data_IF_927026915973
#
_entry.id   IF_927026915973
#
_cell.length_a   1.000
_cell.length_b   1.000
_cell.length_c   1.000
_cell.angle_alpha   90.00
_cell.angle_beta   90.00
_cell.angle_gamma   90.00
#
_symmetry.space_group_name_H-M   'P 1'
#
loop_
_entity.id
_entity.type
_entity.pdbx_description
1 polymer ?
#
# COMPACT_ATOMS: atom_id res chain seq x y z
N UNK A 1 34.52 6.00 18.99
CA UNK A 1 33.25 5.28 19.10
C UNK A 1 32.46 5.89 19.64
N UNK A 2 31.05 6.57 18.94
CA UNK A 2 30.02 7.53 19.62
C UNK A 2 29.05 6.23 19.32
N UNK A 3 28.58 6.03 20.55
CA UNK A 3 27.24 4.99 20.94
C UNK A 3 26.41 5.59 20.29
N UNK A 4 25.58 4.85 19.41
CA UNK A 4 23.99 5.01 18.75
C UNK A 4 22.89 5.98 19.64
N UNK A 5 22.36 6.94 20.09
CA UNK A 5 21.69 7.90 20.80
C UNK A 5 20.39 6.98 21.20
N UNK A 6 19.93 6.21 22.54
CA UNK A 6 19.13 5.50 22.68
C UNK A 6 18.43 6.55 23.42
N UNK A 7 16.93 7.13 22.91
CA UNK A 7 16.00 7.95 23.60
C UNK A 7 15.03 7.24 23.27
N UNK A 8 14.45 7.15 24.76
CA UNK A 8 13.04 7.16 25.28
C UNK A 8 12.67 4.91 24.88
N UNK A 9 12.70 4.68 26.18
CA UNK A 9 12.11 3.51 26.15
C UNK A 9 10.86 3.73 26.91
N UNK A 10 9.62 3.61 26.02
CA UNK A 10 8.23 3.92 26.85
C UNK A 10 7.99 2.27 27.07
N UNK A 11 8.73 1.94 28.41
CA UNK A 11 7.89 0.84 28.99
C UNK A 11 6.31 0.83 29.13
N UNK A 12 6.33 0.75 28.77
CA UNK A 12 4.44 0.64 29.46
C UNK A 12 4.18 -0.44 30.26
N UNK A 13 3.79 -0.38 30.71
CA UNK A 13 3.19 -1.85 31.82
C UNK A 13 2.34 -2.79 30.63
N UNK A 14 2.69 -3.83 31.39
CA UNK A 14 1.56 -4.86 30.75
C UNK A 14 0.38 -4.99 31.41
N UNK A 15 -0.72 -4.41 30.29
CA UNK A 15 -2.05 -4.27 31.02
C UNK A 15 -2.70 -5.29 30.02
N UNK A 16 -3.28 -6.39 30.38
CA UNK A 16 -4.20 -7.52 29.76
C UNK A 16 -5.38 -6.92 29.06
N UNK A 17 -5.63 -6.66 27.97
CA UNK A 17 -7.10 -6.34 27.37
C UNK A 17 -8.28 -5.42 27.57
N UNK A 18 -8.10 -4.84 26.28
CA UNK A 18 -9.01 -3.58 25.74
C UNK A 18 -9.14 -2.62 24.95
N UNK A 19 -8.10 -2.58 23.79
CA UNK A 19 -8.57 -2.31 22.42
C UNK A 19 -8.49 -2.84 20.90
N UNK A 20 -8.26 -4.05 21.04
CA UNK A 20 -7.72 -4.83 19.70
C UNK A 20 -9.13 -4.60 18.75
N UNK A 21 -10.26 -4.51 19.38
CA UNK A 21 -11.50 -4.44 18.44
C UNK A 21 -11.73 -2.70 17.54
N UNK A 22 -11.20 -1.85 17.46
CA UNK A 22 -10.86 -0.71 16.91
C UNK A 22 -10.07 -1.18 15.57
N UNK A 23 -9.14 -1.83 16.00
CA UNK A 23 -7.88 -2.07 14.39
C UNK A 23 -8.58 -2.97 13.66
N UNK A 24 -8.67 -4.39 14.79
CA UNK A 24 -9.63 -5.65 14.20
C UNK A 24 -10.66 -5.09 13.29
N UNK A 25 -11.89 -4.40 13.43
CA UNK A 25 -12.87 -3.51 13.07
C UNK A 25 -12.76 -3.06 11.48
N UNK A 26 -11.25 -2.48 12.09
CA UNK A 26 -11.06 -1.15 10.75
C UNK A 26 -10.37 -2.64 9.51
N UNK A 27 -9.97 -3.64 9.85
CA UNK A 27 -8.69 -4.58 9.72
C UNK A 27 -10.23 -5.39 8.75
N UNK A 28 -11.21 -5.71 9.22
CA UNK A 28 -12.24 -6.48 8.90
C UNK A 28 -13.11 -5.72 7.69
N UNK A 29 -13.17 -4.21 7.73
CA UNK A 29 -13.46 -3.63 6.49
C UNK A 29 -12.55 -3.73 4.67
N UNK A 30 -11.54 -4.40 5.05
CA UNK A 30 -10.68 -4.48 3.51
C UNK A 30 -10.94 -6.42 3.48
N UNK A 31 -12.05 -6.34 2.55
CA UNK A 31 -12.39 -7.39 2.06
C UNK A 31 -11.18 -7.86 1.11
N UNK A 32 -10.17 -7.19 0.68
CA UNK A 32 -8.87 -7.44 0.08
C UNK A 32 -8.23 -7.06 0.60
N UNK A 33 -7.12 -8.32 1.07
CA UNK A 33 -6.13 -8.10 2.48
C UNK A 33 -4.78 -7.50 1.30
N UNK A 34 -4.63 -7.71 -0.07
CA UNK A 34 -3.65 -7.20 -0.88
C UNK A 34 -4.23 -5.38 -1.67
N UNK A 35 -5.40 -5.06 -0.70
CA UNK A 35 -5.07 -3.50 -1.52
C UNK A 35 -4.63 -2.68 -0.52
N UNK A 36 -3.81 -3.06 0.38
CA UNK A 36 -2.84 -2.49 1.32
C UNK A 36 -1.82 -1.63 -0.31
N UNK A 37 -1.56 -2.16 -1.19
CA UNK A 37 -0.68 -2.01 -2.32
C UNK A 37 -1.29 -0.77 -2.78
N UNK A 38 -2.35 -0.64 -3.14
CA UNK A 38 -3.46 1.07 -3.18
C UNK A 38 -3.14 2.03 -2.62
N UNK A 39 -2.89 1.74 -1.15
CA UNK A 39 -2.73 2.69 -0.07
C UNK A 39 -1.65 2.96 0.25
N UNK A 40 -0.65 2.36 -0.98
CA UNK A 40 0.65 2.08 -0.22
C UNK A 40 0.90 3.43 -1.43
N UNK A 41 0.82 2.70 -2.35
CA UNK A 41 0.95 3.70 -3.28
C UNK A 41 0.24 5.42 -3.53
N UNK A 42 -0.80 5.32 -3.39
CA UNK A 42 -1.56 6.55 -3.30
C UNK A 42 -0.64 7.35 -2.34
N UNK A 43 0.13 6.66 -1.32
CA UNK A 43 0.35 7.30 -0.20
C UNK A 43 1.90 8.17 -0.60
N UNK A 44 2.50 7.12 -1.61
CA UNK A 44 4.05 7.88 -2.66
C UNK A 44 3.33 8.67 -3.24
N UNK A 45 2.46 8.50 -4.31
CA UNK A 45 1.75 9.48 -5.37
C UNK A 45 1.63 10.53 -4.19
N UNK A 46 1.29 10.85 -2.98
CA UNK A 46 0.75 12.22 -2.64
C UNK A 46 2.08 12.95 -1.82
N UNK A 47 2.92 11.81 -1.48
CA UNK A 47 4.19 12.34 -1.23
C UNK A 47 5.14 12.73 -2.46
N UNK A 48 4.46 12.61 -3.44
CA UNK A 48 5.14 13.37 -5.00
C UNK A 48 6.16 12.42 -5.41
N UNK A 49 6.22 10.96 -5.20
CA UNK A 49 7.21 10.91 -5.63
C UNK A 49 7.30 10.39 -6.85
N UNK A 50 8.73 9.89 -7.79
CA UNK A 50 8.27 9.71 -9.16
C UNK A 50 8.61 8.57 -9.67
N UNK A 51 8.53 7.36 -8.77
CA UNK A 51 8.67 6.27 -8.74
C UNK A 51 8.24 5.40 -7.33
N UNK A 52 7.34 4.23 -7.77
CA UNK A 52 7.65 3.22 -6.55
C UNK A 52 8.18 1.46 -6.95
N UNK A 53 8.89 1.41 -6.24
CA UNK A 53 9.44 0.03 -6.09
C UNK A 53 9.10 -1.31 -5.28
N UNK A 54 8.29 -2.46 -5.93
CA UNK A 54 7.84 -2.98 -4.87
C UNK A 54 8.64 -4.40 -4.89
N UNK A 55 9.38 -5.10 -3.43
CA UNK A 55 9.91 -6.52 -3.54
C UNK A 55 8.91 -7.45 -2.56
N UNK A 56 9.28 -8.29 -3.01
CA UNK A 56 8.88 -9.39 -2.55
C UNK A 56 9.54 -10.95 -2.31
N UNK A 57 10.52 -11.01 -0.96
CA UNK A 57 11.35 -12.04 -1.14
C UNK A 57 11.00 -13.06 0.26
N UNK A 58 10.92 -14.25 -0.20
CA UNK A 58 10.72 -15.75 0.47
C UNK A 58 11.89 -15.32 1.45
N UNK A 59 11.89 -15.86 2.39
CA UNK A 59 12.93 -16.47 3.49
C UNK A 59 12.53 -17.87 3.92
N UNK A 60 13.47 -18.65 3.98
CA UNK A 60 13.01 -20.32 4.36
C UNK A 60 13.26 -19.68 5.97
N UNK A 61 12.25 -20.60 6.97
CA UNK A 61 12.64 -20.66 8.63
C UNK A 61 13.70 -21.83 8.61
N UNK A 62 14.06 -22.23 10.06
CA UNK A 62 14.61 -23.37 10.25
C UNK A 62 13.53 -24.53 10.22
N UNK A 63 12.72 -24.62 10.17
CA UNK A 63 11.54 -25.32 10.23
C UNK A 63 11.13 -26.06 8.40
N UNK A 64 11.06 -27.06 7.99
CA UNK A 64 10.44 -27.57 6.83
C UNK A 64 9.11 -26.85 6.40
N UNK A 65 9.30 -25.98 5.04
CA UNK A 65 8.52 -25.34 4.68
C UNK A 65 7.89 -24.37 4.95
N UNK A 66 8.22 -23.89 6.16
CA UNK A 66 7.49 -22.78 6.93
C UNK A 66 8.40 -21.18 6.27
N UNK A 67 8.44 -20.47 6.07
CA UNK A 67 9.14 -18.99 5.70
C UNK A 67 8.50 -17.75 6.04
N UNK A 68 8.72 -16.78 5.85
CA UNK A 68 8.90 -15.54 6.00
C UNK A 68 8.21 -14.43 4.43
N UNK A 69 7.62 -14.59 4.19
CA UNK A 69 7.47 -13.08 3.20
C UNK A 69 7.79 -11.66 3.30
N UNK A 70 8.74 -11.12 2.97
CA UNK A 70 9.29 -10.21 3.51
C UNK A 70 8.67 -9.12 1.84
N UNK A 71 7.72 -8.27 2.40
CA UNK A 71 7.05 -7.20 1.40
C UNK A 71 7.65 -6.00 1.50
N UNK A 72 8.49 -4.95 0.72
CA UNK A 72 8.79 -3.78 0.90
C UNK A 72 7.94 -3.29 -0.25
N UNK A 73 7.51 -1.99 -0.02
CA UNK A 73 7.11 -0.72 -1.34
C UNK A 73 7.91 0.27 -0.55
N UNK A 74 8.70 1.15 -1.79
CA UNK A 74 9.75 1.95 -1.74
C UNK A 74 8.99 2.91 -2.64
N UNK A 75 8.84 4.07 -1.90
CA UNK A 75 9.24 5.54 -2.62
C UNK A 75 10.10 6.03 -2.47
N UNK A 76 10.02 7.42 -3.65
CA UNK A 76 11.07 8.57 -3.54
C UNK A 76 10.37 9.58 -3.30
N UNK A 77 9.37 10.04 -2.88
CA UNK A 77 8.56 11.25 -2.13
C UNK A 77 9.60 11.56 -1.16
N UNK A 78 8.60 12.90 -0.79
CA UNK A 78 9.64 13.84 0.21
C UNK A 78 9.43 13.25 1.93
N UNK A 79 9.63 11.81 1.89
CA UNK A 79 9.10 11.18 3.19
C UNK A 79 8.59 11.72 4.58
N UNK A 80 9.29 11.31 5.90
CA UNK A 80 8.31 12.30 6.83
C UNK A 80 9.27 12.32 8.12
N UNK A 81 9.01 13.71 8.63
CA UNK A 81 9.43 13.92 9.77
C UNK A 81 8.45 13.22 11.20
N UNK A 82 9.88 13.03 12.27
CA UNK A 82 9.40 12.46 13.37
C UNK A 82 8.02 12.69 14.11
N UNK A 83 7.64 14.05 13.53
CA UNK A 83 6.04 14.69 14.43
C UNK A 83 4.75 13.91 13.24
N UNK A 84 4.96 13.52 11.77
CA UNK A 84 4.46 12.72 11.27
C UNK A 84 3.86 11.73 11.52
N UNK A 85 5.39 11.12 12.14
CA UNK A 85 5.30 9.87 12.62
C UNK A 85 4.79 9.48 13.34
N UNK A 86 4.87 10.40 14.65
CA UNK A 86 3.67 10.25 15.86
C UNK A 86 2.60 10.73 15.98
N UNK A 87 2.31 11.64 15.10
CA UNK A 87 1.04 12.28 14.95
C UNK A 87 0.05 11.55 13.75
N UNK A 88 0.39 10.96 13.02
CA UNK A 88 -0.23 9.74 11.88
C UNK A 88 -0.15 8.72 11.86
N UNK A 89 0.66 7.76 11.95
CA UNK A 89 0.66 6.41 12.67
C UNK A 89 1.15 5.87 13.37
N UNK A 90 0.91 6.57 14.48
CA UNK A 90 1.57 5.81 16.18
C UNK A 90 -0.23 6.40 16.84
N UNK A 91 -0.98 7.72 15.99
CA UNK A 91 -1.93 7.78 16.87
C UNK A 91 -3.28 6.31 16.83
N UNK A 92 -3.06 5.65 16.05
CA UNK A 92 -4.09 5.18 16.01
C UNK A 92 -3.50 3.36 17.23
N UNK A 93 -2.39 3.18 17.54
CA UNK A 93 -2.26 2.50 18.29
C UNK A 93 -2.13 3.15 19.63
N UNK A 94 -1.92 4.22 19.55
CA UNK A 94 -2.32 4.79 21.04
C UNK A 94 -3.37 4.81 21.47
N UNK A 95 -4.55 5.06 20.45
CA UNK A 95 -5.83 5.30 21.06
C UNK A 95 -6.71 4.31 21.63
N UNK A 96 -5.96 3.37 21.52
CA UNK A 96 -5.86 1.54 22.07
C UNK A 96 -5.38 1.41 23.83
N UNK A 97 -4.97 3.06 24.50
CA UNK A 97 -4.08 3.08 25.38
C UNK A 97 -5.01 3.68 26.45
N UNK A 98 -5.51 4.92 25.94
CA UNK A 98 -5.91 5.90 26.69
C UNK A 98 -7.56 6.51 26.58
N UNK A 99 -8.35 5.94 25.72
CA UNK A 99 -9.71 6.20 25.39
C UNK A 99 -9.87 7.44 25.10
N UNK A 100 -8.72 7.74 23.75
CA UNK A 100 -9.72 9.27 23.75
C UNK A 100 -10.19 9.06 22.09
N UNK A 101 -11.33 8.41 22.46
CA UNK A 101 -12.29 9.13 21.16
C UNK A 101 -12.26 10.49 20.02
N UNK A 102 -12.04 10.40 19.15
CA UNK A 102 -12.32 11.98 18.58
C UNK A 102 -10.57 12.27 18.46
N UNK A 103 -9.69 11.73 17.11
CA UNK A 103 -9.23 12.14 15.99
C UNK A 103 -8.77 11.42 14.60
N UNK A 104 -9.32 10.45 14.25
CA UNK A 104 -8.86 9.73 13.55
C UNK A 104 -9.20 10.59 11.91
N UNK A 105 -7.88 11.62 11.80
CA UNK A 105 -7.82 11.80 10.44
C UNK A 105 -7.75 11.13 9.04
N UNK A 106 -8.76 11.59 7.96
CA UNK A 106 -8.49 10.43 6.77
C UNK A 106 -7.32 10.28 6.21
N UNK A 107 -5.84 10.76 6.82
CA UNK A 107 -4.64 10.01 6.96
C UNK A 107 -3.73 8.94 7.57
N UNK A 108 -4.45 8.35 8.57
CA UNK A 108 -4.43 7.38 9.01
C UNK A 108 -5.14 5.71 8.80
N UNK A 109 -6.44 5.60 8.26
CA UNK A 109 -6.90 4.71 8.06
C UNK A 109 -5.87 3.81 6.75
N UNK A 110 -5.20 4.58 5.88
CA UNK A 110 -5.08 3.97 4.64
C UNK A 110 -3.73 3.12 5.10
N UNK A 111 -2.91 3.27 5.75
CA UNK A 111 -1.77 2.60 6.92
C UNK A 111 -2.18 1.19 7.31
N UNK A 112 -3.44 1.34 8.47
CA UNK A 112 -3.62 0.07 8.79
C UNK A 112 -4.31 -1.01 7.79
N UNK A 113 -4.65 -0.65 6.45
CA UNK A 113 -4.04 -1.94 5.47
C UNK A 113 -3.86 -3.02 5.56
N UNK A 114 -2.32 -2.59 5.69
CA UNK A 114 -0.67 -3.69 6.20
C UNK A 114 -1.07 -4.37 6.86
N UNK A 115 -2.32 -4.23 7.88
CA UNK A 115 -2.24 -5.30 9.11
C UNK A 115 -3.32 -6.27 8.52
N UNK A 116 -3.78 -6.08 7.40
CA UNK A 116 -4.40 -7.48 7.25
C UNK A 116 -4.34 -8.42 6.68
N UNK A 117 -2.48 -8.20 6.16
CA UNK A 117 -1.84 -9.74 6.03
C UNK A 117 -1.39 -10.34 7.26
N UNK A 118 -1.86 -9.81 8.14
CA UNK A 118 -1.56 -10.40 9.94
C UNK A 118 0.18 -10.52 9.98
N UNK A 119 0.37 -9.39 9.52
CA UNK A 119 2.29 -9.08 9.91
C UNK A 119 2.63 -9.99 10.86
N UNK A 120 3.88 -10.29 11.25
CA UNK A 120 4.64 -10.68 12.35
C UNK A 120 5.33 -8.90 13.00
N UNK A 121 6.04 -8.39 12.16
CA UNK A 121 6.29 -7.14 11.79
C UNK A 121 5.80 -5.81 10.57
N UNK A 122 6.01 -5.08 11.23
CA UNK A 122 5.93 -3.69 10.20
C UNK A 122 6.62 -2.88 10.49
N UNK A 123 7.65 -2.30 9.23
CA UNK A 123 8.75 -1.66 9.12
C UNK A 123 8.72 -0.18 8.46
N UNK A 124 8.96 1.01 9.31
CA UNK A 124 8.58 1.91 8.28
C UNK A 124 9.69 2.82 8.40
N UNK A 125 10.51 2.79 7.42
CA UNK A 125 12.44 3.81 7.51
C UNK A 125 11.76 4.51 6.09
N UNK A 126 12.02 5.72 6.76
CA UNK A 126 11.76 7.54 6.12
C UNK A 126 13.10 8.40 6.61
N UNK A 127 13.37 9.58 5.34
CA UNK A 127 13.90 10.48 5.33
C UNK A 127 13.45 11.74 4.55
N UNK A 128 13.75 12.46 5.01
CA UNK A 128 13.25 13.62 4.48
C UNK A 128 14.17 14.18 3.36
N UNK A 129 15.39 13.64 3.27
CA UNK A 129 16.29 13.99 2.78
C UNK A 129 17.45 14.76 3.88
N UNK A 130 17.01 15.05 5.09
CA UNK A 130 17.93 15.53 5.85
C UNK A 130 19.18 14.85 6.60
N UNK A 131 19.55 15.11 7.73
CA UNK A 131 20.29 14.31 8.68
C UNK A 131 19.99 12.73 8.95
N UNK A 132 18.62 12.59 9.19
CA UNK A 132 18.10 11.95 10.05
C UNK A 132 16.81 10.58 9.15
N UNK A 133 17.22 9.58 9.68
CA UNK A 133 16.74 8.41 9.28
C UNK A 133 15.97 7.94 10.09
N UNK A 134 14.61 8.10 10.30
CA UNK A 134 13.58 7.46 11.17
C UNK A 134 12.98 6.06 10.98
N UNK A 135 13.03 5.23 12.06
CA UNK A 135 12.76 3.86 12.03
C UNK A 135 11.96 3.55 12.72
N UNK A 136 10.47 3.22 12.02
CA UNK A 136 9.12 2.39 13.09
C UNK A 136 9.13 1.23 12.70
N UNK A 137 9.40 0.23 13.72
CA UNK A 137 8.54 -0.55 14.08
C UNK A 137 7.25 -1.19 14.58
N UNK A 138 6.51 -1.61 13.90
CA UNK A 138 5.23 -1.89 14.65
C UNK A 138 5.38 -4.03 14.93
N UNK A 139 4.75 -3.92 15.73
CA UNK A 139 4.99 -5.80 16.14
C UNK A 139 3.28 -5.96 16.05
N UNK A 140 2.97 -7.14 15.49
CA UNK A 140 1.89 -8.03 15.55
C UNK A 140 0.84 -7.63 16.83
N UNK A 141 1.47 -7.32 17.99
CA UNK A 141 0.76 -6.52 19.52
C UNK A 141 0.52 -5.25 19.58
N UNK A 142 0.55 -4.84 18.07
CA UNK A 142 0.43 -3.48 18.47
C UNK A 142 1.14 -3.01 19.24
N UNK A 143 2.20 -2.81 19.51
CA UNK A 143 3.78 -2.37 20.59
C UNK A 143 4.32 -2.03 19.03
N UNK A 144 4.64 -0.55 19.33
CA UNK A 144 6.04 0.28 18.44
C UNK A 144 7.38 0.50 19.12
N UNK A 145 7.78 0.54 18.19
CA UNK A 145 9.72 1.53 18.64
C UNK A 145 9.78 1.95 17.87
N UNK A 146 9.84 3.47 17.62
CA UNK A 146 10.60 4.40 17.09
C UNK A 146 12.36 4.85 17.08
N UNK A 147 13.22 4.45 15.86
CA UNK A 147 14.37 4.44 16.51
C UNK A 147 14.72 5.82 15.41
N UNK A 148 15.53 6.45 15.71
CA UNK A 148 16.28 7.57 15.05
C UNK A 148 18.05 7.29 15.05
N UNK A 149 18.27 7.19 13.71
CA UNK A 149 20.00 6.93 13.03
C UNK A 149 20.23 8.64 12.53
N UNK A 150 21.70 8.57 12.50
CA UNK A 150 22.29 9.64 11.58
C UNK A 150 22.39 9.00 10.24
N UNK A 151 21.96 9.74 8.85
CA UNK A 151 21.79 8.85 7.84
C UNK A 151 20.41 9.57 7.39
N UNK A 152 20.97 10.51 6.06
CA UNK A 152 19.77 10.58 4.91
C UNK A 152 19.80 10.76 4.05
N UNK A 153 19.77 9.99 2.68
CA UNK A 153 19.82 10.29 0.72
C UNK A 153 19.12 11.22 0.67
N UNK A 154 18.86 10.59 -0.44
CA UNK A 154 17.62 10.88 -1.24
C UNK A 154 16.51 10.85 0.16
N UNK A 155 15.63 11.52 0.09
CA UNK A 155 14.38 11.63 0.57
C UNK A 155 13.40 10.11 0.10
N UNK A 156 12.33 9.89 1.00
CA UNK A 156 11.18 8.92 0.40
C UNK A 156 11.40 8.00 1.55
N UNK A 157 10.48 6.82 1.33
CA UNK A 157 9.61 6.27 2.74
C UNK A 157 9.65 4.65 2.35
N UNK A 158 10.28 3.58 2.94
CA UNK A 158 10.00 2.39 2.82
C UNK A 158 8.77 1.87 3.77
N UNK A 159 8.03 1.19 2.97
CA UNK A 159 7.24 0.21 3.89
C UNK A 159 7.43 -1.29 3.66
N UNK A 160 8.24 -2.08 5.10
CA UNK A 160 8.52 -3.41 4.77
C UNK A 160 7.29 -4.24 5.72
N UNK A 161 7.01 -5.12 5.29
CA UNK A 161 5.96 -6.53 6.28
C UNK A 161 6.58 -7.70 6.26
N UNK A 162 6.73 -8.15 7.33
CA UNK A 162 7.56 -9.38 7.61
C UNK A 162 6.15 -10.48 7.62
N UNK A 163 5.59 -11.31 6.87
CA UNK A 163 4.63 -12.14 6.86
C UNK A 163 4.84 -13.54 6.84
N UNK A 164 4.33 -14.15 8.03
CA UNK A 164 4.54 -15.85 8.08
C UNK A 164 4.13 -16.28 6.95
N UNK A 165 4.96 -17.24 5.88
CA UNK A 165 4.58 -17.94 4.48
C UNK A 165 4.91 -18.71 4.26
N UNK A 166 4.28 -20.13 4.03
CA UNK A 166 4.72 -21.60 3.96
C UNK A 166 4.83 -21.10 2.58
N UNK A 167 5.82 -21.93 2.12
CA UNK A 167 7.00 -22.47 0.69
C UNK A 167 5.70 -22.49 -0.54
N UNK A 168 4.80 -23.67 -0.41
CA UNK A 168 3.64 -24.04 -0.79
C UNK A 168 2.85 -22.76 -1.65
N UNK A 169 2.69 -21.80 -0.56
CA UNK A 169 2.19 -20.58 -0.61
C UNK A 169 2.24 -18.94 -1.75
N UNK A 170 3.51 -19.42 -1.41
CA UNK A 170 4.48 -18.46 -2.33
C UNK A 170 4.10 -17.83 -3.41
N UNK A 171 3.83 -19.43 -4.65
CA UNK A 171 3.24 -18.52 -5.99
C UNK A 171 2.25 -17.77 -5.80
N UNK A 172 1.41 -18.40 -5.34
CA UNK A 172 0.28 -17.88 -5.16
C UNK A 172 -0.01 -16.41 -4.55
N UNK A 173 0.58 -16.10 -3.28
CA UNK A 173 0.93 -14.57 -2.57
C UNK A 173 1.26 -13.99 -4.01
N UNK A 174 2.23 -13.89 -4.81
CA UNK A 174 3.11 -13.10 -5.27
C UNK A 174 2.33 -13.26 -6.97
N UNK A 175 1.69 -13.98 -7.44
CA UNK A 175 0.52 -13.98 -8.41
C UNK A 175 -0.40 -13.03 -7.58
N UNK A 176 -0.86 -12.75 -6.37
CA UNK A 176 -1.81 -12.21 -5.80
C UNK A 176 -1.95 -11.23 -5.70
N UNK A 177 -0.08 -10.32 -5.64
CA UNK A 177 0.23 -9.63 -5.23
C UNK A 177 -0.04 -8.65 -6.99
N UNK A 178 0.65 -9.33 -8.02
CA UNK A 178 0.67 -8.50 -8.99
C UNK A 178 -0.51 -8.27 -9.92
N UNK A 179 -1.95 -9.27 -9.56
CA UNK A 179 -3.26 -9.44 -9.56
C UNK A 179 -3.75 -8.14 -8.71
N UNK A 180 -3.58 -7.63 -7.91
CA UNK A 180 -3.83 -6.67 -6.85
C UNK A 180 -3.52 -5.32 -7.17
N UNK A 181 -1.88 -5.76 -7.56
CA UNK A 181 -1.59 -4.20 -8.22
C UNK A 181 -2.17 -3.76 -9.41
N UNK A 182 -2.14 -4.23 -10.22
CA UNK A 182 -2.63 -4.33 -11.66
C UNK A 182 -3.94 -4.23 -11.32
N UNK A 183 -5.06 -4.37 -10.37
CA UNK A 183 -6.56 -4.28 -10.04
C UNK A 183 -6.52 -2.62 -9.96
N UNK A 184 -5.74 -2.55 -8.72
CA UNK A 184 -5.56 -1.12 -8.16
C UNK A 184 -4.88 0.06 -8.89
N UNK A 185 -3.76 -0.31 -9.74
CA UNK A 185 -2.25 0.36 -9.51
C UNK A 185 -2.22 0.60 -11.24
N UNK A 186 -3.00 -0.07 -12.12
CA UNK A 186 -2.46 -0.50 -13.22
C UNK A 186 -2.61 1.18 -14.51
N UNK A 187 -3.30 2.10 -13.91
CA UNK A 187 -2.86 3.40 -14.94
C UNK A 187 -2.08 4.38 -13.77
N UNK A 188 -1.63 3.94 -12.63
CA UNK A 188 -0.92 5.13 -11.71
C UNK A 188 0.05 5.67 -12.72
N UNK A 189 0.18 7.70 -12.24
CA UNK A 189 0.65 8.27 -12.95
C UNK A 189 2.36 8.09 -12.96
N UNK A 190 2.77 7.31 -11.84
CA UNK A 190 4.02 6.48 -11.86
C UNK A 190 4.64 5.79 -12.21
N UNK A 191 5.96 5.51 -12.64
CA UNK A 191 6.19 3.98 -12.67
C UNK A 191 6.73 2.73 -11.59
N UNK A 192 5.79 1.89 -11.36
CA UNK A 192 5.61 1.15 -10.50
C UNK A 192 6.09 -0.30 -10.93
N UNK A 193 7.41 -0.38 -10.38
CA UNK A 193 8.19 -1.80 -10.92
C UNK A 193 8.03 -2.81 -9.16
N UNK A 194 7.58 -4.26 -9.98
CA UNK A 194 7.19 -5.47 -8.97
C UNK A 194 8.48 -6.56 -8.96
N UNK A 195 9.45 -6.69 -8.59
CA UNK A 195 10.08 -7.63 -8.10
C UNK A 195 9.94 -8.95 -7.20
N UNK A 196 9.76 -10.54 -7.51
CA UNK A 196 9.76 -11.33 -6.43
C UNK A 196 10.32 -12.33 -6.39
N UNK A 197 11.24 -12.69 -5.30
CA UNK A 197 12.68 -13.74 -5.61
C UNK A 197 12.50 -14.59 -3.95
N UNK A 198 12.82 -15.93 -4.31
CA UNK A 198 13.30 -16.89 -3.13
C UNK A 198 14.81 -16.25 -2.44
N UNK A 199 14.71 -15.95 -1.33
CA UNK A 199 15.90 -15.95 -1.15
C UNK A 199 17.14 -16.66 -1.14
N UNK A 200 18.46 -16.95 -1.83
CA UNK A 200 19.10 -18.23 -2.18
C UNK A 200 19.03 -18.53 -3.45
N UNK A 201 18.35 -17.92 -4.31
CA UNK A 201 17.84 -18.01 -5.59
C UNK A 201 18.33 -17.06 -6.68
N UNK A 202 18.60 -17.33 -7.88
CA UNK A 202 19.96 -16.48 -8.70
C UNK A 202 18.71 -15.54 -9.14
N UNK A 203 17.61 -16.08 -10.19
CA UNK A 203 16.78 -15.47 -11.19
C UNK A 203 15.23 -15.11 -10.22
N UNK A 204 14.44 -13.88 -10.55
CA UNK A 204 13.36 -13.80 -9.91
C UNK A 204 12.48 -14.61 -10.34
N UNK A 205 11.16 -14.42 -9.71
CA UNK A 205 10.45 -15.78 -9.59
C UNK A 205 9.15 -14.83 -10.09
N UNK A 206 9.48 -13.68 -10.55
CA UNK A 206 8.47 -12.54 -11.14
C UNK A 206 8.69 -11.56 -11.35
N UNK A 207 9.09 -10.80 -12.29
CA UNK A 207 9.48 -8.98 -12.39
C UNK A 207 8.44 -8.29 -13.57
N UNK A 208 7.84 -7.48 -12.94
CA UNK A 208 6.82 -7.20 -13.78
C UNK A 208 6.80 -5.33 -13.84
N UNK A 209 6.45 -4.88 -14.91
CA UNK A 209 6.23 -3.25 -14.84
C UNK A 209 4.77 -3.31 -14.23
N UNK A 210 4.12 -2.61 -13.61
CA UNK A 210 2.81 -2.42 -13.20
C UNK A 210 1.91 -1.50 -13.87
N UNK A 211 2.24 -0.28 -13.89
CA UNK A 211 2.06 1.16 -14.62
C UNK A 211 1.87 0.82 -16.09
N UNK A 212 0.94 1.35 -16.76
CA UNK A 212 0.40 1.23 -18.19
C UNK A 212 -0.35 3.00 -18.29
N UNK A 213 -0.55 3.51 -19.48
CA UNK A 213 -1.21 4.57 -20.12
C UNK A 213 -3.07 4.05 -20.06
N UNK A 214 -3.42 4.95 -19.22
CA UNK A 214 -5.01 4.73 -18.89
C UNK A 214 -5.42 4.29 -20.67
N UNK A 215 -6.34 3.71 -20.86
CA UNK A 215 -6.76 2.45 -21.69
C UNK A 215 -7.79 1.60 -21.22
N UNK A 216 -8.68 0.84 -22.28
CA UNK A 216 -9.85 0.20 -22.22
C UNK A 216 -9.29 -0.79 -23.11
N UNK A 217 -9.73 -2.46 -22.65
CA UNK A 217 -9.38 -3.60 -23.69
C UNK A 217 -10.56 -3.49 -24.92
N UNK A 218 -10.21 -3.19 -26.32
CA UNK A 218 -11.50 -2.63 -27.03
C UNK A 218 -10.47 -3.06 -28.46
N UNK A 219 -11.41 -2.98 -29.88
CA UNK A 219 -11.34 -3.34 -31.00
C UNK A 219 -10.65 -2.09 -31.38
N UNK A 220 -11.24 -0.92 -30.89
CA UNK A 220 -11.51 0.45 -31.38
C UNK A 220 -11.59 1.07 -30.05
N UNK A 221 -10.86 2.55 -29.78
CA UNK A 221 -10.83 2.92 -28.84
C UNK A 221 -10.73 4.70 -29.33
N UNK A 222 -11.35 5.60 -28.45
CA UNK A 222 -11.16 7.11 -28.67
C UNK A 222 -10.93 7.76 -27.25
N UNK A 223 -10.17 8.94 -27.16
CA UNK A 223 -9.56 9.34 -25.82
C UNK A 223 -9.37 10.85 -26.03
N UNK A 224 -10.11 11.60 -24.92
CA UNK A 224 -10.66 12.44 -24.80
C UNK A 224 -10.13 13.63 -23.58
N UNK A 225 -9.26 14.43 -23.48
CA UNK A 225 -8.87 14.89 -22.56
C UNK A 225 -9.59 16.25 -22.46
N UNK A 226 -10.31 16.95 -21.31
CA UNK A 226 -10.81 18.07 -21.48
C UNK A 226 -11.00 18.59 -19.81
N UNK A 227 -10.58 19.69 -19.18
CA UNK A 227 -10.81 19.92 -18.00
C UNK A 227 -10.21 19.24 -16.69
N UNK A 228 -9.02 18.47 -17.43
CA UNK A 228 -8.41 17.88 -16.48
C UNK A 228 -8.98 16.56 -15.87
N UNK A 229 -10.04 15.78 -17.00
CA UNK A 229 -10.70 14.84 -17.00
C UNK A 229 -10.30 14.16 -18.50
N UNK A 230 -9.68 13.18 -18.30
CA UNK A 230 -9.15 12.12 -19.01
C UNK A 230 -10.22 10.83 -19.41
N UNK A 231 -10.85 10.74 -20.44
CA UNK A 231 -12.06 9.63 -20.64
C UNK A 231 -11.33 8.75 -22.02
N UNK A 232 -11.54 7.44 -22.08
CA UNK A 232 -11.03 6.57 -22.74
C UNK A 232 -12.15 5.68 -23.07
N UNK A 233 -12.88 5.57 -23.95
CA UNK A 233 -14.22 5.37 -24.30
C UNK A 233 -13.85 4.11 -25.80
N UNK A 234 -14.46 2.62 -25.80
CA UNK A 234 -13.87 1.98 -26.64
C UNK A 234 -15.07 0.88 -26.67
N UNK A 235 -15.61 0.76 -28.39
CA UNK A 235 -16.24 -0.51 -28.37
C UNK A 235 -15.32 -1.82 -28.51
N UNK A 236 -16.30 -2.66 -28.13
CA UNK A 236 -16.09 -4.58 -27.87
C UNK A 236 -17.08 -5.19 -28.66
N UNK A 237 -16.73 -6.21 -29.43
CA UNK A 237 -17.15 -7.56 -30.57
C UNK A 237 -17.54 -8.25 -29.17
N UNK A 238 -16.71 -9.08 -28.00
CA UNK A 238 -17.10 -9.71 -27.47
C UNK A 238 -16.52 -9.26 -25.42
N UNK A 239 -16.94 -10.20 -24.77
CA UNK A 239 -16.44 -9.77 -23.40
C UNK A 239 -18.12 -8.84 -22.33
N UNK A 240 -17.52 -8.51 -21.70
CA UNK A 240 -18.81 -7.27 -20.80
C UNK A 240 -18.25 -6.02 -20.97
N UNK A 241 -19.27 -4.92 -21.00
CA UNK A 241 -19.24 -3.68 -21.08
C UNK A 241 -18.22 -3.17 -19.60
N UNK A 242 -17.72 -2.40 -19.45
CA UNK A 242 -17.29 -2.21 -18.16
C UNK A 242 -17.41 -0.50 -18.28
N UNK A 243 -17.32 0.05 -16.95
CA UNK A 243 -16.94 1.54 -16.94
C UNK A 243 -16.30 1.70 -15.10
N UNK A 244 -15.38 2.22 -15.79
CA UNK A 244 -14.29 2.41 -14.59
C UNK A 244 -13.53 3.68 -14.14
N UNK A 245 -13.59 3.77 -12.72
CA UNK A 245 -12.93 5.19 -12.30
C UNK A 245 -11.63 5.14 -11.86
N UNK A 246 -11.01 6.26 -12.49
CA UNK A 246 -10.03 6.04 -11.50
C UNK A 246 -9.04 7.76 -11.23
N UNK A 247 -8.43 7.95 -9.73
CA UNK A 247 -8.39 9.25 -9.60
C UNK A 247 -6.61 8.77 -9.63
N UNK A 248 -5.86 9.61 -10.11
CA UNK A 248 -4.08 9.92 -10.70
C UNK A 248 -3.89 8.06 -10.58
N UNK A 249 -4.09 7.94 -11.67
CA UNK A 249 -4.48 6.10 -12.21
C UNK A 249 -4.65 4.45 -11.14
N UNK A 250 -5.20 5.60 -10.13
CA UNK A 250 -5.57 4.31 -9.18
C UNK A 250 -7.08 3.95 -9.23
N UNK A 251 -7.31 2.91 -9.30
CA UNK A 251 -8.73 2.26 -9.42
C UNK A 251 -9.86 2.50 -8.37
N UNK A 252 -10.89 3.71 -8.47
CA UNK A 252 -11.91 3.97 -7.27
C UNK A 252 -13.06 2.88 -7.26
N UNK A 253 -13.35 2.83 -8.54
CA UNK A 253 -14.57 2.01 -8.88
C UNK A 253 -14.96 1.54 -10.18
N UNK A 254 -14.84 -0.25 -9.98
CA UNK A 254 -15.46 -0.79 -11.83
C UNK A 254 -16.73 -1.43 -11.63
N UNK A 255 -17.58 -1.03 -13.03
CA UNK A 255 -18.56 -2.39 -12.86
C UNK A 255 -18.72 -3.01 -14.49
N UNK A 256 -19.33 -3.57 -14.22
CA UNK A 256 -19.51 -4.73 -15.81
C UNK A 256 -21.08 -4.53 -15.79
N UNK A 257 -21.71 -3.33 -15.30
CA UNK A 257 -23.51 -3.04 -15.80
C UNK A 257 -22.99 -2.30 -16.91
N UNK A 258 -24.31 -2.31 -17.78
CA UNK A 258 -24.08 -1.76 -18.94
C UNK A 258 -24.45 -0.40 -18.91
N UNK A 259 -24.40 0.08 -18.24
CA UNK A 259 -24.81 1.92 -18.42
C UNK A 259 -24.36 2.66 -19.45
N UNK A 260 -23.75 2.63 -20.12
CA UNK A 260 -23.28 3.37 -21.46
C UNK A 260 -23.64 2.42 -23.01
N UNK A 261 -24.19 1.22 -22.57
CA UNK A 261 -24.51 0.27 -23.47
C UNK A 261 -23.86 -0.94 -23.31
N UNK A 262 -24.55 -1.84 -23.58
CA UNK A 262 -23.55 -3.42 -24.03
C UNK A 262 -22.12 -3.85 -24.38
N UNK A 263 -22.04 -2.47 -25.14
CA UNK A 263 -20.66 -2.65 -26.14
C UNK A 263 -19.73 -1.92 -26.19
N UNK A 264 -19.63 -1.40 -24.65
CA UNK A 264 -18.97 -0.32 -24.46
C UNK A 264 -18.35 -0.52 -23.59
N UNK A 265 -16.97 -0.13 -23.18
CA UNK A 265 -15.91 -0.13 -22.34
C UNK A 265 -15.15 1.57 -22.01
N UNK A 266 -15.52 2.37 -21.11
CA UNK A 266 -15.19 3.55 -20.62
C UNK A 266 -14.20 3.63 -19.64
N UNK A 267 -13.23 4.00 -19.55
CA UNK A 267 -11.93 4.40 -18.00
C UNK A 267 -12.63 6.02 -18.26
N UNK A 268 -12.54 6.52 -16.92
CA UNK A 268 -12.48 7.99 -16.63
C UNK A 268 -11.58 8.23 -15.53
N UNK A 269 -10.26 9.20 -15.34
CA UNK A 269 -9.56 9.46 -14.86
C UNK A 269 -9.87 11.07 -14.54
N UNK A 270 -10.07 11.52 -13.35
CA UNK A 270 -9.68 12.43 -13.03
C UNK A 270 -9.48 12.76 -11.52
N UNK A 271 -8.91 14.22 -11.18
CA UNK A 271 -8.04 14.37 -9.77
C UNK A 271 -8.55 14.48 -9.06
N UNK A 272 -10.44 15.01 -9.66
CA UNK A 272 -11.13 15.43 -8.53
C UNK A 272 -11.85 14.60 -7.76
N UNK A 273 -12.01 13.05 -8.20
CA UNK A 273 -13.17 11.58 -8.09
C UNK A 273 -12.43 11.60 -6.94
N UNK A 274 -13.24 11.43 -5.64
CA UNK A 274 -13.06 10.56 -4.42
C UNK A 274 -13.91 9.45 -4.06
N UNK A 275 -13.67 8.59 -3.26
CA UNK A 275 -14.86 7.36 -2.80
C UNK A 275 -15.82 8.31 -2.26
N UNK A 276 -17.09 7.64 -2.16
CA UNK A 276 -18.29 8.33 -0.95
C UNK A 276 -17.09 7.22 0.20
N UNK A 277 -17.85 7.80 1.15
CA UNK A 277 -17.52 7.83 2.54
C UNK A 277 -17.86 5.93 2.75
N UNK A 278 -18.26 5.54 2.16
CA UNK A 278 -18.43 3.58 2.69
C UNK A 278 -16.93 3.06 1.64
N UNK A 279 -16.34 4.17 0.74
CA UNK A 279 -15.93 3.33 -0.42
C UNK A 279 -16.02 2.02 -1.19
N UNK A 280 -17.51 2.03 -1.37
CA UNK A 280 -18.00 1.49 -2.63
C UNK A 280 -18.47 1.67 -3.98
N UNK A 281 -18.46 3.19 -3.57
CA UNK A 281 -18.58 4.04 -5.17
C UNK A 281 -18.02 5.46 -5.40
N UNK A 282 -18.58 5.96 -6.00
CA UNK A 282 -17.30 7.34 -6.58
C UNK A 282 -18.01 8.01 -6.73
#
# INVERSE_FOLDING_TARGET
MASPYRSGRATAPSVAGGDDGLVDALIQQFADPLAFYRELVQNAIDAGATRVSIGASWEASAEPGAGTMVVSVRDDGCGMSRQVLENQLTVLFRSGKEGQEGKIGKFGIGFVSVLALVPEKVVVRTTTGDTDLWTLELRSDQSYELFQAPGGGSSGTTVTLHVPLARDEVDRFVDGSLRALRKWCRHAELPIHFVAHLVGEGEPLREARVDTPLSVEASISVRVEEGGTTVVAGVIEHGSPQLAFFNRGLLLHETTEAVLGDHVRVSIQDGRLEHTLSRDSV
#
